data_IF_216012415342
#
_entry.id   IF_216012415342
#
_cell.length_a   1.000
_cell.length_b   1.000
_cell.length_c   1.000
_cell.angle_alpha   90.00
_cell.angle_beta   90.00
_cell.angle_gamma   90.00
#
_symmetry.space_group_name_H-M   'P 1'
#
loop_
_entity.id
_entity.type
_entity.pdbx_description
1 polymer ?
#
# COMPACT_ATOMS: atom_id res chain seq x y z
N UNK A 1 11.75 2.83 -6.09
CA UNK A 1 12.35 3.61 -5.59
C UNK A 1 12.43 3.58 -4.12
N UNK A 2 13.01 3.79 -3.34
CA UNK A 2 13.41 3.98 -2.01
C UNK A 2 13.61 5.59 -1.72
N UNK A 3 12.50 5.92 -0.33
CA UNK A 3 12.82 7.31 0.24
C UNK A 3 12.77 7.05 1.85
N UNK A 4 13.98 7.50 2.64
CA UNK A 4 13.56 7.68 3.95
C UNK A 4 13.31 8.94 4.21
N UNK A 5 12.37 9.15 4.79
CA UNK A 5 12.09 10.18 5.70
C UNK A 5 11.96 10.78 7.26
N UNK A 6 12.47 11.48 7.85
CA UNK A 6 12.72 12.17 9.59
C UNK A 6 10.96 12.45 9.98
N UNK A 7 9.60 11.40 9.39
CA UNK A 7 8.22 11.58 10.38
C UNK A 7 8.06 11.13 10.99
N UNK A 8 7.56 11.84 11.98
CA UNK A 8 6.73 11.63 13.99
C UNK A 8 5.48 10.69 13.60
N UNK A 9 4.80 10.04 12.45
CA UNK A 9 3.39 9.54 11.99
C UNK A 9 3.11 9.72 11.07
N UNK A 10 2.31 8.25 10.83
CA UNK A 10 2.01 7.51 9.43
C UNK A 10 1.44 8.50 9.01
N UNK A 11 0.50 9.55 9.05
CA UNK A 11 -0.54 10.16 8.30
C UNK A 11 0.86 10.94 7.65
N UNK A 12 1.93 11.52 7.84
CA UNK A 12 2.89 12.45 6.83
C UNK A 12 3.25 11.48 5.77
N UNK A 13 3.36 9.92 5.98
CA UNK A 13 3.87 9.20 5.11
C UNK A 13 2.90 8.51 4.07
N UNK A 14 1.37 8.82 4.65
CA UNK A 14 0.60 8.40 3.59
C UNK A 14 0.56 10.06 2.92
N UNK A 15 0.57 11.24 3.48
CA UNK A 15 0.13 12.30 2.72
C UNK A 15 1.76 12.23 1.29
N UNK A 16 2.86 12.06 2.03
CA UNK A 16 4.14 12.23 1.15
C UNK A 16 3.64 11.05 -0.51
N UNK A 17 3.06 9.74 0.47
CA UNK A 17 2.76 8.96 -0.43
C UNK A 17 1.58 9.43 -1.70
N UNK A 18 0.86 9.67 -1.61
CA UNK A 18 -0.45 10.29 -2.30
C UNK A 18 -0.04 11.55 -2.79
N UNK A 19 0.85 12.89 -2.38
CA UNK A 19 1.32 13.73 -3.12
C UNK A 19 1.94 13.46 -4.11
N UNK A 20 3.42 12.39 -3.77
CA UNK A 20 3.84 12.00 -4.54
C UNK A 20 3.34 10.84 -6.31
N UNK A 21 2.44 10.65 -5.86
CA UNK A 21 1.35 9.53 -6.85
C UNK A 21 0.54 10.64 -7.40
N UNK A 22 0.29 11.40 -7.30
CA UNK A 22 -0.23 12.72 -7.53
C UNK A 22 0.35 13.70 -8.60
N UNK A 23 1.41 14.15 -8.10
CA UNK A 23 2.09 15.14 -9.05
C UNK A 23 2.90 14.13 -10.11
N UNK A 24 3.11 12.90 -10.12
CA UNK A 24 3.59 11.95 -11.07
C UNK A 24 2.90 12.16 -12.11
N UNK A 25 1.55 11.09 -11.56
CA UNK A 25 0.43 11.58 -12.67
C UNK A 25 0.46 12.88 -13.62
N UNK A 26 0.14 13.88 -12.45
CA UNK A 26 -0.12 15.14 -13.42
C UNK A 26 1.16 15.83 -14.28
N UNK A 27 1.99 15.79 -13.79
CA UNK A 27 3.08 15.64 -14.36
C UNK A 27 3.35 15.17 -16.04
N UNK A 28 3.05 13.96 -15.91
CA UNK A 28 2.86 12.59 -16.76
C UNK A 28 1.81 13.38 -17.89
N UNK A 29 0.39 13.80 -17.74
CA UNK A 29 -0.36 14.10 -18.29
C UNK A 29 -0.21 15.73 -19.18
N UNK A 30 0.38 16.54 -17.93
CA UNK A 30 0.67 18.00 -18.76
C UNK A 30 2.06 17.88 -19.53
N UNK A 31 2.92 16.85 -19.62
CA UNK A 31 4.00 16.44 -20.83
C UNK A 31 3.79 15.81 -21.50
N UNK A 32 2.38 14.87 -22.14
CA UNK A 32 2.15 14.11 -22.78
C UNK A 32 0.87 13.74 -22.83
N UNK A 33 0.30 14.34 -22.72
CA UNK A 33 -1.14 14.47 -23.10
C UNK A 33 -2.28 13.57 -24.60
N UNK A 34 -1.09 14.25 -25.55
CA UNK A 34 -1.62 13.50 -26.97
C UNK A 34 -1.40 11.91 -26.69
N UNK A 35 -0.17 11.18 -25.76
CA UNK A 35 0.55 10.34 -26.17
C UNK A 35 -0.05 9.87 -25.31
N UNK A 36 -0.50 10.16 -23.87
CA UNK A 36 -1.17 9.46 -22.74
C UNK A 36 -2.52 8.91 -23.65
N UNK A 37 -3.17 9.90 -23.97
CA UNK A 37 -4.71 9.41 -24.31
C UNK A 37 -4.85 8.66 -25.68
N UNK A 38 -3.61 8.33 -26.55
CA UNK A 38 -3.52 7.40 -27.34
C UNK A 38 -3.11 6.37 -27.09
N UNK A 39 -2.29 6.04 -26.07
CA UNK A 39 -2.12 5.17 -24.97
C UNK A 39 -3.33 4.50 -24.43
N UNK A 40 -4.57 5.15 -23.68
CA UNK A 40 -5.10 4.44 -23.04
C UNK A 40 -6.38 4.19 -23.83
N UNK A 41 -6.66 4.86 -25.10
CA UNK A 41 -7.08 4.25 -25.99
C UNK A 41 -7.24 3.16 -26.64
N UNK A 42 -6.12 3.28 -27.09
CA UNK A 42 -5.34 1.31 -27.58
C UNK A 42 -5.14 0.63 -26.90
N UNK A 43 -4.87 0.55 -25.83
CA UNK A 43 -5.17 -0.56 -24.32
C UNK A 43 -6.64 -0.56 -23.99
N UNK A 44 -7.64 0.35 -24.03
CA UNK A 44 -8.87 -0.27 -24.23
C UNK A 44 -9.74 -1.21 -25.06
N UNK A 45 -8.91 -0.81 -26.36
CA UNK A 45 -9.28 -1.37 -27.73
C UNK A 45 -8.42 -3.13 -27.57
N UNK A 46 -7.34 -3.07 -26.97
CA UNK A 46 -6.67 -4.44 -26.74
C UNK A 46 -7.26 -5.61 -25.69
N UNK A 47 -8.46 -4.91 -24.11
CA UNK A 47 -8.49 -5.44 -23.64
C UNK A 47 -9.46 -5.56 -23.53
N UNK A 48 -10.77 -5.68 -24.70
CA UNK A 48 -11.98 -5.71 -24.76
C UNK A 48 -12.56 -7.30 -24.71
N UNK A 49 -11.93 -8.23 -24.09
CA UNK A 49 -11.71 -9.35 -24.39
C UNK A 49 -11.51 -9.91 -22.63
N UNK A 50 -11.10 -9.49 -21.84
CA UNK A 50 -11.24 -10.26 -20.17
C UNK A 50 -11.84 -8.83 -19.67
N UNK A 51 -13.28 -9.65 -19.30
CA UNK A 51 -14.11 -8.26 -17.96
C UNK A 51 -13.01 -9.05 -16.49
N UNK A 52 -12.25 -7.77 -16.52
CA UNK A 52 -12.34 -7.38 -14.75
C UNK A 52 -11.80 -6.01 -15.01
N UNK A 53 -12.98 -5.12 -14.29
CA UNK A 53 -12.82 -3.81 -14.29
C UNK A 53 -11.64 -2.82 -14.57
N UNK A 54 -11.31 -3.23 -15.59
CA UNK A 54 -9.76 -2.00 -16.48
C UNK A 54 -10.51 -0.73 -16.89
N UNK A 55 -10.97 -0.01 -15.91
CA UNK A 55 -11.08 1.35 -16.62
C UNK A 55 -10.11 1.80 -16.79
N UNK A 56 -9.46 2.11 -17.77
CA UNK A 56 -7.94 2.28 -18.01
C UNK A 56 -8.51 3.96 -18.98
N UNK A 57 -9.52 4.63 -18.48
CA UNK A 57 -9.95 5.71 -18.93
C UNK A 57 -9.17 7.04 -18.53
N UNK A 58 -8.87 8.09 -19.09
CA UNK A 58 -8.70 9.27 -18.35
C UNK A 58 -8.93 9.80 -17.31
N UNK A 59 -11.02 9.74 -17.58
CA UNK A 59 -11.85 10.02 -16.76
C UNK A 59 -11.06 9.59 -14.82
N UNK A 60 -10.86 8.03 -15.20
CA UNK A 60 -10.44 7.38 -14.40
C UNK A 60 -8.96 7.92 -13.59
N UNK A 61 -8.23 8.64 -14.31
CA UNK A 61 -6.41 9.23 -14.30
C UNK A 61 -7.24 10.87 -13.38
N UNK A 62 -8.35 11.11 -14.20
CA UNK A 62 -8.61 12.42 -13.26
C UNK A 62 -9.44 12.43 -12.12
N UNK A 63 -10.13 11.04 -12.14
CA UNK A 63 -10.89 10.59 -10.65
C UNK A 63 -9.40 10.49 -9.48
N UNK A 64 -8.63 10.00 -9.85
CA UNK A 64 -7.56 9.39 -9.09
C UNK A 64 -6.58 10.71 -8.29
N UNK A 65 -6.86 12.06 -9.51
CA UNK A 65 -6.27 13.43 -9.00
C UNK A 65 -6.97 14.27 -8.55
N UNK A 66 -8.07 14.16 -8.00
CA UNK A 66 -9.41 14.31 -7.48
C UNK A 66 -9.73 14.24 -6.12
N UNK A 67 -9.97 12.92 -6.21
CA UNK A 67 -10.05 12.25 -4.70
C UNK A 67 -9.12 11.85 -3.96
N UNK A 68 -9.10 12.35 -2.63
CA UNK A 68 -8.47 11.71 -1.58
C UNK A 68 -8.48 10.53 -1.46
N UNK A 69 -7.27 9.96 -1.21
CA UNK A 69 -7.07 8.31 -1.28
C UNK A 69 -7.68 7.19 0.07
N UNK A 70 -8.13 6.52 0.04
CA UNK A 70 -8.92 5.71 1.17
C UNK A 70 -8.38 5.79 1.86
N UNK A 71 -8.42 5.70 3.28
CA UNK A 71 -7.61 5.01 4.62
C UNK A 71 -8.30 4.12 5.06
N UNK A 72 -8.14 2.69 5.61
CA UNK A 72 -8.92 1.59 6.42
C UNK A 72 -7.44 1.50 6.87
N UNK A 73 -7.80 0.17 7.82
CA UNK A 73 -6.82 -0.73 8.88
C UNK A 73 -6.75 -1.80 8.24
N UNK A 74 -5.90 -3.02 8.55
CA UNK A 74 -6.09 -3.88 8.13
C UNK A 74 -7.26 -4.78 8.27
N UNK A 75 -7.62 -4.47 9.72
CA UNK A 75 -9.06 -5.14 10.62
C UNK A 75 -10.05 -5.19 9.49
N UNK A 76 -10.48 -4.19 9.22
CA UNK A 76 -11.22 -3.63 8.38
C UNK A 76 -11.56 -3.96 6.87
N UNK A 77 -9.95 -4.10 6.08
CA UNK A 77 -9.70 -4.98 4.95
C UNK A 77 -10.37 -6.07 4.83
N UNK A 78 -9.91 -6.75 5.64
CA UNK A 78 -9.95 -7.75 6.26
C UNK A 78 -11.74 -8.50 6.45
N UNK A 79 -12.25 -7.51 7.54
CA UNK A 79 -13.76 -7.70 7.70
C UNK A 79 -14.34 -7.73 5.92
N UNK A 80 -13.82 -6.88 5.41
CA UNK A 80 -14.72 -6.93 3.97
C UNK A 80 -14.28 -7.84 2.68
N UNK A 81 -12.81 -8.48 2.96
CA UNK A 81 -12.75 -9.57 2.32
C UNK A 81 -13.33 -11.00 3.18
N UNK A 82 -13.70 -11.02 4.72
CA UNK A 82 -14.25 -11.94 4.89
C UNK A 82 -15.43 -12.38 4.24
N UNK A 83 -15.97 -11.01 4.35
CA UNK A 83 -17.78 -10.95 3.67
C UNK A 83 -17.89 -11.67 2.56
N UNK A 84 -16.37 -11.38 1.61
CA UNK A 84 -16.95 -12.13 0.34
C UNK A 84 -15.85 -12.98 0.21
N UNK A 85 -15.61 -13.98 0.71
CA UNK A 85 -14.32 -14.63 0.70
C UNK A 85 -14.76 -15.86 -0.19
N UNK A 86 -15.95 -16.17 -0.37
CA UNK A 86 -16.86 -17.26 -1.57
C UNK A 86 -15.90 -16.47 -3.07
N UNK A 87 -15.57 -15.31 -3.40
CA UNK A 87 -15.04 -14.61 -4.48
C UNK A 87 -13.86 -15.17 -4.67
N UNK A 88 -13.14 -15.32 -4.16
CA UNK A 88 -11.61 -15.85 -4.24
C UNK A 88 -11.29 -17.30 -4.25
N UNK A 89 -10.09 -17.17 -5.37
CA UNK A 89 -9.44 -18.50 -5.37
C UNK A 89 -8.66 -18.83 -4.03
N UNK A 90 -8.19 -17.97 -3.36
CA UNK A 90 -7.56 -17.97 -2.12
C UNK A 90 -8.01 -17.54 -1.36
N UNK A 91 -8.40 -17.83 0.17
CA UNK A 91 -9.10 -17.71 1.21
C UNK A 91 -8.55 -16.36 2.24
N UNK A 92 -8.82 -15.62 2.27
CA UNK A 92 -8.49 -14.85 2.91
C UNK A 92 -7.72 -15.09 4.46
N UNK A 93 -6.62 -15.05 4.90
CA UNK A 93 -6.00 -15.51 6.33
C UNK A 93 -5.53 -13.90 7.18
N UNK A 94 -6.01 -13.99 8.09
CA UNK A 94 -5.03 -12.49 8.98
C UNK A 94 -3.88 -12.95 8.91
N UNK A 95 -3.21 -14.13 9.51
CA UNK A 95 -1.78 -14.14 9.42
C UNK A 95 -1.04 -14.17 8.17
N UNK A 96 -1.63 -14.27 6.76
CA UNK A 96 -0.87 -14.65 5.70
C UNK A 96 -1.18 -12.95 4.87
N UNK A 97 -1.40 -11.93 5.34
CA UNK A 97 -1.35 -10.91 4.53
C UNK A 97 -2.15 -10.34 3.01
N UNK A 98 -2.32 -9.58 2.66
CA UNK A 98 -2.96 -9.84 1.23
C UNK A 98 -2.44 -10.39 0.41
N UNK A 99 -3.34 -11.55 -0.70
CA UNK A 99 -2.93 -11.59 -2.08
C UNK A 99 -3.39 -10.65 -3.01
N UNK A 100 -3.07 -11.18 -3.92
CA UNK A 100 -3.34 -9.77 -5.67
C UNK A 100 -4.67 -9.80 -5.80
N UNK A 101 -5.47 -11.28 -5.57
CA UNK A 101 -7.01 -10.83 -5.54
C UNK A 101 -7.82 -9.86 -4.61
N UNK A 102 -6.94 -10.24 -3.79
CA UNK A 102 -7.64 -9.67 -2.31
C UNK A 102 -7.55 -8.04 -2.43
N UNK A 103 -6.48 -7.66 -2.65
CA UNK A 103 -6.05 -5.87 -3.29
C UNK A 103 -6.33 -5.32 -4.03
N UNK A 104 -6.70 -6.16 -5.59
CA UNK A 104 -7.43 -5.60 -6.41
C UNK A 104 -8.72 -5.36 -6.21
N UNK A 105 -9.39 -6.21 -5.29
CA UNK A 105 -10.82 -6.40 -4.95
C UNK A 105 -11.37 -4.68 -4.37
N UNK A 106 -10.12 -4.76 -3.31
CA UNK A 106 -10.72 -3.75 -2.35
C UNK A 106 -10.37 -2.70 -2.90
N UNK A 107 -9.80 -2.46 -3.57
CA UNK A 107 -9.77 -1.13 -4.40
C UNK A 107 -11.04 -1.12 -5.77
N UNK A 108 -11.58 -1.97 -6.06
CA UNK A 108 -12.72 -2.62 -6.36
C UNK A 108 -13.50 -1.56 -6.01
N UNK A 109 -13.85 -2.43 -4.21
CA UNK A 109 -14.93 -1.99 -3.36
C UNK A 109 -14.69 -0.72 -3.06
N UNK A 110 -13.36 0.01 -3.15
CA UNK A 110 -13.68 1.52 -3.07
C UNK A 110 -13.66 2.00 -4.59
N UNK A 111 -14.59 2.13 -5.76
CA UNK A 111 -14.33 2.80 -6.26
C UNK A 111 -13.94 3.00 -6.99
N UNK A 112 -12.58 2.23 -7.20
CA UNK A 112 -11.37 2.53 -7.98
C UNK A 112 -10.38 3.09 -7.84
N UNK A 113 -10.94 3.91 -6.13
CA UNK A 113 -9.45 4.81 -5.40
C UNK A 113 -8.70 4.47 -5.04
N UNK A 114 -7.62 4.31 -5.15
CA UNK A 114 -6.33 4.07 -4.45
C UNK A 114 -6.52 3.91 -2.67
N UNK A 115 -6.25 2.89 -2.17
CA UNK A 115 -6.77 2.33 -0.32
C UNK A 115 -5.33 2.85 -0.18
N UNK A 116 -5.15 2.89 0.92
CA UNK A 116 -3.95 2.79 1.68
C UNK A 116 -4.51 2.13 2.68
N UNK A 117 -3.96 0.80 3.32
CA UNK A 117 -4.11 -0.33 4.13
C UNK A 117 -2.92 0.05 4.83
N UNK A 118 -3.33 0.13 6.45
CA UNK A 118 -2.67 0.57 7.77
C UNK A 118 -2.49 -0.27 8.92
N UNK A 119 -1.84 -0.27 9.47
CA UNK A 119 -1.55 -0.98 11.40
C UNK A 119 -1.65 -2.32 10.75
N UNK A 120 -1.06 -2.89 9.95
CA UNK A 120 -0.77 -3.95 9.95
C UNK A 120 -0.09 -5.42 11.03
N UNK A 121 -0.71 -6.47 10.96
CA UNK A 121 -0.67 -7.71 11.90
C UNK A 121 1.06 -7.92 11.97
N UNK A 122 1.98 -7.58 13.37
CA UNK A 122 3.46 -7.81 13.32
C UNK A 122 4.24 -8.74 12.49
N UNK A 123 3.48 -9.62 12.43
CA UNK A 123 3.56 -10.89 12.15
C UNK A 123 3.84 -11.31 10.26
N UNK A 124 3.00 -10.09 9.73
CA UNK A 124 2.93 -9.91 8.27
C UNK A 124 3.96 -8.97 7.57
N UNK A 125 4.75 -8.27 8.55
CA UNK A 125 5.55 -7.26 8.10
C UNK A 125 7.07 -7.08 8.45
N UNK A 126 7.52 -6.38 8.15
CA UNK A 126 9.61 -6.42 8.40
C UNK A 126 9.57 -6.04 9.78
N UNK A 127 10.67 -6.94 10.58
CA UNK A 127 11.12 -6.53 12.06
C UNK A 127 11.52 -5.10 12.19
N UNK A 128 11.84 -4.27 11.60
CA UNK A 128 11.81 -3.03 11.57
C UNK A 128 11.11 -2.12 11.56
N UNK A 129 9.87 -2.72 11.50
CA UNK A 129 8.25 -1.85 11.58
C UNK A 129 7.69 -1.45 12.85
N UNK A 130 7.92 -0.14 13.39
CA UNK A 130 7.35 0.54 14.51
C UNK A 130 5.96 -0.15 15.01
N UNK A 131 6.03 -0.43 16.26
CA UNK A 131 5.09 -0.88 16.82
C UNK A 131 3.96 -0.25 17.08
N UNK A 132 2.37 0.01 16.89
CA UNK A 132 1.57 0.98 17.66
C UNK A 132 1.73 0.82 19.23
N UNK A 133 1.28 2.41 19.41
CA UNK A 133 1.52 2.35 20.70
C UNK A 133 0.42 2.18 21.22
N UNK A 134 -1.22 1.52 20.94
CA UNK A 134 -2.21 1.12 21.24
C UNK A 134 -2.32 -0.47 21.40
N UNK A 135 -1.60 -0.87 20.58
CA UNK A 135 -1.54 -2.48 20.34
C UNK A 135 -0.50 -2.92 19.53
N UNK A 136 0.59 -3.76 20.55
CA UNK A 136 2.15 -4.60 20.32
C UNK A 136 1.66 -5.64 19.49
N UNK A 137 0.60 -6.06 18.82
CA UNK A 137 0.72 -6.78 18.30
C UNK A 137 0.40 -6.01 16.50
N UNK A 138 -0.02 -4.88 16.32
CA UNK A 138 0.21 -4.03 15.28
C UNK A 138 1.54 -3.26 14.93
N UNK A 139 1.98 -2.76 13.70
CA UNK A 139 2.30 -2.25 13.31
C UNK A 139 2.49 -1.12 12.31
N UNK A 140 2.84 0.30 12.41
CA UNK A 140 2.55 1.20 11.87
C UNK A 140 3.34 1.05 10.60
N UNK A 141 2.94 0.20 9.50
CA UNK A 141 3.43 -0.16 8.14
C UNK A 141 1.82 0.47 7.39
N UNK A 142 2.50 0.45 6.28
CA UNK A 142 1.17 1.14 4.90
C UNK A 142 1.56 0.15 3.84
N UNK A 143 0.07 -0.43 3.41
CA UNK A 143 0.45 -0.56 1.93
C UNK A 143 -0.74 0.25 0.71
N UNK A 144 0.05 0.84 -0.08
CA UNK A 144 -0.77 1.84 -1.03
C UNK A 144 -1.25 0.64 -2.00
N UNK A 145 -2.83 0.46 -2.07
CA UNK A 145 -3.20 -0.23 -3.01
C UNK A 145 -3.58 0.44 -3.91
N UNK A 146 -3.57 0.32 -5.59
CA UNK A 146 -3.68 1.00 -6.74
C UNK A 146 -4.61 0.75 -7.76
N UNK A 147 -5.49 1.05 -8.20
CA UNK A 147 -6.13 0.49 -9.30
C UNK A 147 -5.81 -0.46 -10.38
N UNK A 148 -5.86 -1.69 -11.04
CA UNK A 148 -5.24 -2.53 -11.81
C UNK A 148 -3.44 -3.17 -11.58
N UNK A 149 -3.29 -2.85 -10.74
CA UNK A 149 -2.20 -2.64 -9.93
C UNK A 149 -1.69 -3.37 -8.80
N UNK A 150 -2.71 -3.31 -7.98
CA UNK A 150 -2.61 -3.80 -6.44
C UNK A 150 -1.35 -3.20 -5.51
N UNK A 151 -0.68 -3.86 -4.64
CA UNK A 151 0.37 -2.82 -3.75
C UNK A 151 0.83 -2.18 -5.50
N UNK A 152 0.84 -0.81 -5.04
CA UNK A 152 2.19 0.14 -5.61
C UNK A 152 3.37 0.50 -4.94
N UNK A 153 2.81 0.49 -3.67
CA UNK A 153 3.66 1.31 -2.81
C UNK A 153 3.66 0.62 -0.92
N UNK A 154 5.21 0.22 -0.59
CA UNK A 154 4.38 0.06 0.87
C UNK A 154 5.54 0.97 1.53
N UNK A 155 5.53 1.15 2.92
CA UNK A 155 6.51 1.62 3.80
C UNK A 155 5.96 1.29 5.78
N UNK A 156 6.74 1.85 6.25
CA UNK A 156 6.66 1.91 7.91
C UNK A 156 7.27 3.14 8.16
N UNK A 157 7.02 3.32 9.62
CA UNK A 157 7.44 3.91 10.49
C UNK A 157 8.62 2.85 10.89
N UNK A 158 9.71 3.38 11.58
CA UNK A 158 11.14 2.64 11.62
C UNK A 158 10.90 2.53 13.33
N UNK A 159 11.23 0.91 13.46
CA UNK A 159 10.81 1.07 15.12
C UNK A 159 12.79 2.00 15.23
N UNK A 160 12.49 2.67 16.33
CA UNK A 160 13.38 3.61 17.12
C UNK A 160 14.33 2.76 18.89
N UNK A 161 13.15 2.13 19.37
CA UNK A 161 13.54 1.53 20.46
C UNK A 161 14.25 0.22 20.39
N UNK A 162 15.85 0.32 20.81
CA UNK A 162 16.82 -0.69 20.65
C UNK A 162 16.21 -1.92 21.34
N UNK A 163 15.91 -1.99 22.55
CA UNK A 163 15.07 -3.29 22.95
C UNK A 163 13.82 -3.56 22.08
N UNK A 164 13.24 -2.93 21.63
CA UNK A 164 12.20 -3.64 20.88
C UNK A 164 12.95 -4.19 19.45
N UNK A 165 13.40 -3.82 18.97
CA UNK A 165 14.90 -4.16 17.62
C UNK A 165 14.91 -5.51 18.02
N UNK A 166 16.12 -5.36 19.16
CA UNK A 166 16.73 -6.48 19.57
C UNK A 166 15.44 -7.79 20.03
N UNK A 167 14.34 -7.65 20.84
CA UNK A 167 13.46 -8.72 20.58
C UNK A 167 12.84 -9.03 19.35
N UNK A 168 12.77 -8.47 18.34
CA UNK A 168 11.92 -8.82 17.05
C UNK A 168 13.38 -9.47 16.28
N UNK A 169 14.70 -9.37 16.99
CA UNK A 169 15.98 -10.07 15.92
C UNK A 169 15.85 -10.98 16.69
N UNK A 170 15.32 -11.51 17.72
CA UNK A 170 16.29 -12.47 18.39
C UNK A 170 16.02 -13.91 17.41
N UNK A 171 17.35 -14.91 17.46
CA UNK A 171 17.20 -15.92 16.42
C UNK A 171 17.91 -15.47 15.30
N UNK A 172 17.39 -14.12 14.91
CA UNK A 172 18.30 -13.72 13.41
C UNK A 172 19.47 -13.51 13.25
N UNK A 173 20.15 -13.96 12.57
CA UNK A 173 21.50 -14.23 12.13
C UNK A 173 21.57 -13.39 10.87
N UNK A 174 22.83 -11.85 11.14
CA UNK A 174 23.40 -11.29 10.31
C UNK A 174 23.12 -10.03 10.43
N UNK A 175 22.10 -9.78 11.39
CA UNK A 175 21.80 -8.36 11.45
C UNK A 175 21.93 -7.34 12.57
N UNK A 176 23.26 -7.74 13.08
CA UNK A 176 23.85 -7.49 14.54
C UNK A 176 24.16 -5.58 14.24
N UNK A 177 24.50 -5.33 13.03
CA UNK A 177 25.11 -3.92 12.33
C UNK A 177 23.74 -3.21 12.21
N UNK A 178 22.19 -3.69 12.35
CA UNK A 178 20.96 -3.13 12.31
C UNK A 178 20.73 -2.46 13.52
N UNK A 179 21.09 -3.37 14.50
CA UNK A 179 20.99 -2.63 15.92
C UNK A 179 21.76 -1.66 16.36
N UNK A 180 23.25 -1.75 16.07
CA UNK A 180 24.20 -1.13 16.29
C UNK A 180 24.37 0.02 15.87
N UNK A 181 23.56 0.49 14.74
CA UNK A 181 23.03 1.85 14.28
C UNK A 181 22.05 2.29 14.91
N UNK A 182 21.19 1.34 15.62
CA UNK A 182 20.47 2.44 16.60
C UNK A 182 20.91 2.94 18.28
N UNK A 183 22.03 2.24 18.08
CA UNK A 183 23.34 1.96 19.47
C UNK A 183 23.46 3.65 19.46
N UNK A 184 24.36 4.14 18.08
CA UNK A 184 25.20 4.97 17.89
C UNK A 184 24.77 6.19 16.62
N UNK A 185 23.55 5.91 16.45
CA UNK A 185 23.30 6.89 15.23
C UNK A 185 21.89 8.10 15.91
#
# INVERSE_FOLDING_TARGET
AEKVIFGQDLDQLLQLQEGLIKTSLQNTLDSHEGDVGNYLKLNSLKHKSKQIGNDNSLEHVEKVLKESFVVMTYAEAFEILDKHADQFEVQPHVSHGLGKEHELFLVQHCHQIPVFVINWPKKTKAFYARQCSDNDQLVAAVDLLFPSVGELAGGALREDKYEVLQKNLAGIKGLEWYLDLRCNG
#
